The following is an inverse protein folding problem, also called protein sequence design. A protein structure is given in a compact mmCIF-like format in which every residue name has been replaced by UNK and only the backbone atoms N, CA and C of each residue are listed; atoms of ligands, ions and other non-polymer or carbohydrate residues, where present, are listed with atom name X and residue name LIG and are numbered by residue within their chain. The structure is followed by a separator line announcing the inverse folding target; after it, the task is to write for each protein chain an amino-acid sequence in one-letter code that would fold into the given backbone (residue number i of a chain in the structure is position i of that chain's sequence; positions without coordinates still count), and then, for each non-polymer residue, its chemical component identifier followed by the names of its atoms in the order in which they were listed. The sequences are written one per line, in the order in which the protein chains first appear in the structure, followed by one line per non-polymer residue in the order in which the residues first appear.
data_IF_200286138081
#
_entry.id   IF_200286138081
#
_cell.length_a   1.000
_cell.length_b   1.000
_cell.length_c   1.000
_cell.angle_alpha   90.00
_cell.angle_beta   90.00
_cell.angle_gamma   90.00
#
_symmetry.space_group_name_H-M   'P 1'
#
loop_
_entity.id
_entity.type
_entity.pdbx_description
1 polymer ?
#
# COMPACT_ATOMS: atom_id res chain seq x y z
N UNK A 1 8.60 -1.25 16.20
CA UNK A 1 7.57 -1.39 16.85
C UNK A 1 6.78 0.06 16.97
N UNK A 2 7.59 1.13 17.81
CA UNK A 2 7.04 2.52 18.11
C UNK A 2 7.68 3.27 16.93
N UNK A 3 8.39 3.37 16.07
CA UNK A 3 8.31 3.99 14.59
C UNK A 3 7.16 3.46 13.54
N UNK A 4 6.61 2.18 13.72
CA UNK A 4 5.68 2.08 12.80
C UNK A 4 4.71 3.06 13.10
N UNK A 5 4.13 2.67 14.54
CA UNK A 5 3.00 3.09 15.30
C UNK A 5 2.87 4.26 15.26
N UNK A 6 4.51 5.68 15.33
CA UNK A 6 4.54 6.99 15.17
C UNK A 6 3.84 7.09 13.52
N UNK A 7 4.48 6.39 13.04
CA UNK A 7 4.07 6.56 11.35
C UNK A 7 2.83 6.22 11.24
N UNK A 8 2.26 5.26 11.38
CA UNK A 8 0.64 4.92 10.85
C UNK A 8 -0.09 6.24 11.27
N UNK A 9 0.08 6.95 13.31
CA UNK A 9 -0.22 7.82 13.48
C UNK A 9 -0.79 9.10 12.43
N UNK A 10 1.04 9.31 11.86
CA UNK A 10 1.85 10.44 11.02
C UNK A 10 0.37 10.45 9.51
N UNK A 11 0.46 9.00 9.02
CA UNK A 11 0.17 9.06 8.27
C UNK A 11 -1.70 9.40 8.38
N UNK A 12 -2.27 8.23 8.99
CA UNK A 12 -3.46 8.56 9.48
C UNK A 12 -4.16 9.99 9.61
N UNK A 13 -3.54 10.93 10.73
CA UNK A 13 -3.84 12.30 10.99
C UNK A 13 -3.72 13.52 9.91
N UNK A 14 -2.57 12.50 8.59
CA UNK A 14 -2.47 13.85 7.39
C UNK A 14 -3.51 13.11 6.18
N UNK A 15 -4.03 12.24 6.16
CA UNK A 15 -5.18 11.54 5.47
C UNK A 15 -6.80 12.37 5.75
N UNK A 16 -6.60 12.00 6.78
CA UNK A 16 -8.08 12.95 7.49
C UNK A 16 -8.05 14.58 7.44
N UNK A 17 -6.99 15.09 8.01
CA UNK A 17 -7.01 16.58 7.42
C UNK A 17 -6.42 17.36 6.31
N UNK A 18 -5.66 16.90 5.56
CA UNK A 18 -5.38 17.35 4.24
C UNK A 18 -5.88 16.98 3.19
N UNK A 19 -6.42 15.40 2.64
CA UNK A 19 -6.48 15.09 1.83
C UNK A 19 -8.46 14.43 2.17
N UNK A 20 -8.88 15.11 3.06
CA UNK A 20 -10.22 14.67 3.44
C UNK A 20 -11.39 13.63 3.43
N UNK A 21 -9.89 12.47 3.81
CA UNK A 21 -10.43 11.41 3.26
C UNK A 21 -11.74 10.88 4.98
N UNK A 22 -12.87 10.41 4.30
CA UNK A 22 -13.64 10.08 5.17
C UNK A 22 -14.39 9.40 5.02
N UNK A 23 -14.28 8.78 3.56
CA UNK A 23 -15.12 7.33 3.45
C UNK A 23 -14.13 5.94 2.93
N UNK A 24 -15.11 4.87 2.39
CA UNK A 24 -14.32 4.20 2.00
C UNK A 24 -15.29 3.76 0.58
N UNK A 25 -14.67 3.39 -0.10
CA UNK A 25 -15.22 3.18 -2.01
C UNK A 25 -15.58 2.00 -2.31
N UNK A 26 -16.71 1.24 -2.14
CA UNK A 26 -17.10 0.07 -2.34
C UNK A 26 -17.17 -0.42 -4.18
N UNK A 27 -16.96 0.54 -4.97
CA UNK A 27 -16.92 -0.27 -6.13
C UNK A 27 -16.35 -0.87 -6.35
N UNK A 28 -16.76 -1.89 -7.64
CA UNK A 28 -18.22 -1.77 -8.04
C UNK A 28 -19.38 -1.72 -7.40
N UNK A 29 -19.14 -2.95 -6.50
CA UNK A 29 -20.22 -3.14 -5.17
C UNK A 29 -21.81 -2.72 -4.81
N UNK A 30 -20.72 -1.09 -4.51
CA UNK A 30 -21.33 -0.18 -3.31
C UNK A 30 -20.79 1.18 -3.56
N UNK A 31 -21.50 1.93 -3.31
CA UNK A 31 -20.96 3.06 -3.59
C UNK A 31 -19.93 3.94 -2.73
N UNK A 32 -19.50 4.99 -2.18
CA UNK A 32 -18.81 5.65 -1.01
C UNK A 32 -19.55 5.52 0.37
N UNK A 33 -18.69 4.70 1.28
CA UNK A 33 -20.02 4.69 2.63
C UNK A 33 -18.95 6.06 3.60
N UNK A 34 -19.21 6.78 4.05
CA UNK A 34 -19.04 7.63 4.89
C UNK A 34 -18.41 7.41 6.22
N UNK A 35 -17.18 7.44 6.85
CA UNK A 35 -16.72 7.21 8.03
C UNK A 35 -16.39 7.63 9.08
N UNK A 36 -16.74 9.20 8.79
CA UNK A 36 -16.32 9.97 9.39
C UNK A 36 -15.17 10.17 10.34
N UNK A 37 -15.01 10.32 11.40
CA UNK A 37 -14.45 9.88 12.39
C UNK A 37 -13.60 9.09 12.97
N UNK A 38 -14.41 7.70 12.28
CA UNK A 38 -13.87 6.38 12.36
C UNK A 38 -12.72 6.27 11.35
N UNK A 39 -12.85 7.33 10.13
CA UNK A 39 -11.70 7.21 9.10
C UNK A 39 -10.29 6.94 9.09
N UNK A 40 -9.57 7.74 10.45
CA UNK A 40 -8.21 8.01 10.40
C UNK A 40 -7.82 6.49 11.73
N UNK A 41 -8.92 6.13 12.50
CA UNK A 41 -8.83 4.89 13.41
C UNK A 41 -8.73 3.87 12.49
N UNK A 42 -9.45 3.74 11.31
CA UNK A 42 -9.42 2.51 10.06
C UNK A 42 -7.73 2.59 9.38
N UNK A 43 -7.71 3.53 8.92
CA UNK A 43 -6.22 4.09 8.24
C UNK A 43 -4.91 3.72 9.45
N UNK A 44 -5.62 4.19 10.24
CA UNK A 44 -4.00 3.48 11.31
C UNK A 44 -4.11 2.22 10.98
N UNK A 45 -4.77 1.56 11.89
CA UNK A 45 -4.67 -0.36 11.57
C UNK A 45 -4.76 -0.75 10.77
N UNK A 46 -5.24 -0.16 9.76
CA UNK A 46 -4.78 -0.52 7.80
C UNK A 46 -2.99 -0.67 7.73
N UNK A 47 -2.67 0.81 7.92
CA UNK A 47 -1.29 0.81 7.77
C UNK A 47 -0.53 -0.12 8.39
N UNK A 48 -0.52 -0.31 10.04
CA UNK A 48 -0.41 -1.51 10.62
C UNK A 48 -0.27 -2.35 9.94
N UNK A 49 -1.66 -2.66 9.82
CA UNK A 49 -1.93 -4.49 9.62
C UNK A 49 -0.96 -4.59 8.40
N UNK A 50 -0.82 -3.98 7.18
CA UNK A 50 0.02 -4.39 5.54
C UNK A 50 1.20 -4.23 5.96
N UNK A 51 1.41 -3.14 6.89
CA UNK A 51 3.47 -3.30 7.28
C UNK A 51 4.01 -4.65 7.86
N UNK A 52 2.97 -5.24 8.71
CA UNK A 52 3.23 -6.72 9.35
C UNK A 52 3.06 -7.69 8.15
N UNK A 53 1.61 -7.47 7.63
CA UNK A 53 1.64 -8.58 7.22
C UNK A 53 2.98 -8.62 5.48
N UNK A 54 3.28 -7.70 5.47
CA UNK A 54 4.23 -7.78 4.30
C UNK A 54 5.68 -8.45 5.34
N UNK A 55 5.68 -8.07 6.34
CA UNK A 55 6.94 -8.40 6.83
C UNK A 55 7.09 -9.98 6.90
N UNK A 56 5.52 -10.04 7.66
CA UNK A 56 5.22 -11.75 7.91
C UNK A 56 5.52 -12.71 6.74
N UNK A 57 5.07 -12.22 5.40
CA UNK A 57 5.28 -12.85 4.05
C UNK A 57 6.50 -13.01 3.61
N UNK A 58 7.67 -11.81 4.12
CA UNK A 58 8.91 -11.91 4.07
C UNK A 58 9.83 -13.02 4.67
N UNK A 59 9.34 -14.20 4.10
CA UNK A 59 10.35 -15.44 4.67
C UNK A 59 10.64 -16.68 3.25
N UNK A 60 10.63 -16.25 1.79
CA UNK A 60 11.02 -16.71 0.94
C UNK A 60 11.75 -15.85 0.42
N UNK A 61 12.57 -16.26 -0.55
CA UNK A 61 13.28 -15.53 -1.79
C UNK A 61 12.14 -15.39 -2.95
N UNK A 62 11.82 -14.18 -2.99
CA UNK A 62 11.20 -13.36 -4.42
C UNK A 62 9.69 -13.35 -3.95
N UNK A 63 9.52 -14.10 -2.63
CA UNK A 63 7.84 -14.19 -2.58
C UNK A 63 7.19 -12.76 -1.79
N UNK A 64 7.67 -11.80 -1.35
CA UNK A 64 7.41 -10.85 -0.64
C UNK A 64 7.12 -9.65 -1.72
N UNK A 65 8.40 -9.47 -2.49
CA UNK A 65 8.86 -8.63 -3.91
C UNK A 65 7.90 -9.26 -5.34
N UNK A 66 6.99 -10.49 -5.51
CA UNK A 66 6.56 -10.92 -6.07
C UNK A 66 5.41 -10.12 -6.05
N UNK A 67 4.20 -10.77 -4.43
CA UNK A 67 2.97 -10.12 -4.23
C UNK A 67 2.74 -9.08 -4.22
N UNK A 68 3.86 -8.30 -4.14
CA UNK A 68 3.78 -6.60 -3.78
C UNK A 68 3.84 -6.05 -5.44
N UNK A 69 4.33 -6.35 -6.34
CA UNK A 69 4.32 -5.89 -7.48
C UNK A 69 3.44 -6.16 -8.50
N UNK A 70 2.45 -7.47 -7.85
CA UNK A 70 1.14 -8.02 -8.39
C UNK A 70 0.32 -7.10 -7.66
N UNK A 71 0.51 -7.04 -6.58
CA UNK A 71 -1.15 -5.73 -5.67
C UNK A 71 -0.57 -4.21 -6.24
N UNK A 72 0.23 -3.89 -6.01
CA UNK A 72 0.79 -2.93 -6.75
C UNK A 72 0.31 -2.33 -8.25
N UNK A 73 0.37 -3.34 -9.01
CA UNK A 73 -0.01 -3.40 -10.52
C UNK A 73 -1.28 -3.07 -10.64
N UNK A 74 -1.98 -3.80 -9.67
CA UNK A 74 -3.63 -3.67 -9.92
C UNK A 74 -4.21 -2.16 -9.08
N UNK A 75 -3.36 -1.84 -8.29
CA UNK A 75 -3.21 -0.54 -7.80
C UNK A 75 -3.51 0.04 -8.52
N UNK A 76 -2.20 0.67 -9.31
CA UNK A 76 -1.75 0.71 -10.66
C UNK A 76 -3.09 1.17 -11.60
N UNK A 77 -3.72 -0.03 -12.02
CA UNK A 77 -4.63 0.17 -13.00
C UNK A 77 -6.22 0.85 -12.33
N UNK A 78 -6.31 0.51 -11.07
CA UNK A 78 -7.27 1.05 -10.45
C UNK A 78 -6.89 2.55 -10.56
N UNK A 79 -5.77 3.48 -9.81
CA UNK A 79 -6.16 4.61 -9.73
C UNK A 79 -5.72 5.26 -11.34
N UNK A 80 -5.29 4.80 -12.48
CA UNK A 80 -5.38 4.92 -13.95
C UNK A 80 -6.64 5.12 -14.39
N UNK A 81 -7.71 4.36 -14.00
CA UNK A 81 -9.19 4.27 -14.20
C UNK A 81 -10.32 5.47 -13.38
N UNK A 82 -9.62 5.48 -12.04
CA UNK A 82 -9.77 6.82 -11.56
C UNK A 82 -9.37 8.18 -11.67
N UNK A 83 -8.72 8.11 -12.56
CA UNK A 83 -8.02 9.41 -13.49
C UNK A 83 -7.12 9.85 -12.21
N UNK A 84 -6.66 9.44 -11.67
CA UNK A 84 -5.66 9.86 -10.66
C UNK A 84 -4.54 9.13 -11.19
N UNK A 85 -3.69 10.06 -12.07
CA UNK A 85 -2.21 9.71 -13.11
C UNK A 85 -1.23 10.30 -12.14
N UNK A 86 -1.24 10.92 -11.44
CA UNK A 86 0.36 11.73 -10.72
C UNK A 86 -0.08 10.24 -9.23
N UNK A 87 -1.03 9.42 -9.01
CA UNK A 87 -0.78 8.51 -8.10
C UNK A 87 -0.54 7.32 -8.39
N UNK A 88 -1.02 6.73 -9.91
CA UNK A 88 -0.77 5.89 -10.73
C UNK A 88 0.59 5.79 -11.22
N UNK A 89 1.28 7.15 -11.62
CA UNK A 89 2.81 7.32 -12.14
C UNK A 89 3.97 6.74 -10.88
N UNK A 90 3.36 7.38 -9.88
CA UNK A 90 3.75 7.62 -8.29
C UNK A 90 4.40 5.37 -8.25
N UNK A 91 3.07 5.22 -8.21
CA UNK A 91 3.22 3.66 -7.93
C UNK A 91 3.74 2.52 -9.21
N UNK A 92 3.80 3.32 -10.65
CA UNK A 92 4.68 2.57 -11.64
C UNK A 92 5.98 2.67 -11.32
N UNK A 93 6.42 4.13 -10.81
CA UNK A 93 7.92 3.79 -10.49
C UNK A 93 8.26 2.83 -9.34
N UNK A 94 7.43 2.87 -8.21
CA UNK A 94 7.65 2.23 -7.09
C UNK A 94 7.69 0.48 -7.62
N UNK A 95 6.27 0.18 -8.41
CA UNK A 95 6.74 -1.43 -9.52
C UNK A 95 8.16 -1.59 -10.19
N UNK A 96 8.77 -0.60 -10.45
CA UNK A 96 9.96 -0.32 -11.35
C UNK A 96 11.01 -1.15 -10.26
N UNK A 97 11.17 -0.01 -9.51
CA UNK A 97 12.41 -0.52 -8.33
C UNK A 97 11.90 -1.39 -7.93
N UNK A 98 10.78 -1.96 -7.57
CA UNK A 98 10.57 -3.37 -7.07
C UNK A 98 11.12 -4.49 -8.12
N UNK A 99 10.60 -4.16 -9.54
CA UNK A 99 10.70 -5.53 -10.14
C UNK A 99 12.66 -5.56 -10.43
N UNK A 100 12.98 -4.55 -10.65
CA UNK A 100 14.79 -4.35 -10.48
C UNK A 100 15.28 -5.15 -9.34
N UNK A 101 14.50 -4.50 -7.77
CA UNK A 101 14.78 -5.73 -6.73
C UNK A 101 14.95 -6.97 -7.37
N UNK A 102 13.76 -7.14 -7.80
CA UNK A 102 13.72 -9.16 -7.58
C UNK A 102 14.42 -9.45 -8.53
N UNK A 103 14.90 -8.79 -9.88
CA UNK A 103 15.87 -9.30 -10.01
C UNK A 103 17.13 -10.05 -9.64
N UNK A 104 17.71 -9.40 -8.13
CA UNK A 104 18.30 -10.17 -7.81
C UNK A 104 17.79 -11.00 -5.97
N UNK A 105 16.53 -10.43 -5.98
CA UNK A 105 15.95 -11.40 -4.91
C UNK A 105 15.40 -12.83 -5.51
N UNK A 106 15.23 -13.15 -6.75
CA UNK A 106 14.27 -14.39 -7.31
C UNK A 106 15.92 -15.62 -6.39
N UNK A 107 15.15 -16.86 -6.34
CA UNK A 107 15.50 -17.99 -5.91
C UNK A 107 16.85 -17.87 -6.60
N UNK A 108 18.27 -18.19 -6.34
CA UNK A 108 18.89 -17.90 -5.39
C UNK A 108 18.86 -16.70 -4.77
N UNK A 109 18.08 -16.42 -3.83
CA UNK A 109 18.45 -14.90 -3.25
C UNK A 109 20.11 -14.21 -3.37
N UNK A 110 20.50 -13.01 -3.92
CA UNK A 110 21.99 -12.51 -3.66
C UNK A 110 21.66 -11.20 -2.45
N UNK A 111 20.29 -10.55 -2.30
CA UNK A 111 19.94 -9.60 -1.59
C UNK A 111 18.68 -9.98 -1.28
N UNK A 112 18.39 -9.60 0.17
CA UNK A 112 17.40 -9.85 1.24
C UNK A 112 16.58 -8.39 1.38
N UNK A 113 15.18 -8.40 1.33
CA UNK A 113 14.40 -7.17 1.81
C UNK A 113 14.31 -6.62 3.03
#
# INVERSE_FOLDING_TARGET
MIGMVVFSAFISRWFYSRLGVDYINFRPLAGKVSLGLFAPIITFFTTIAIVNAINITDGLDGLAGGLMTITLFVLAVILFFNQTYIAATVIAIVIATLVAFMFYNIHPAKIFM
#
